data_IF_911541594569
#
_entry.id   IF_911541594569
#
_cell.length_a   1.000
_cell.length_b   1.000
_cell.length_c   1.000
_cell.angle_alpha   90.00
_cell.angle_beta   90.00
_cell.angle_gamma   90.00
#
_symmetry.space_group_name_H-M   'P 1'
#
loop_
_entity.id
_entity.type
_entity.pdbx_description
1 polymer ?
#
# COMPACT_ATOMS: atom_id res chain seq x y z
N UNK A 1 1.06 9.01 -3.34
CA UNK A 1 3.31 9.23 -3.73
C UNK A 1 3.78 10.77 -3.04
N UNK A 2 2.76 11.22 -3.16
CA UNK A 2 2.76 13.02 -3.25
C UNK A 2 2.05 12.86 -2.23
N UNK A 3 1.36 12.64 -1.23
CA UNK A 3 0.61 12.65 -0.20
C UNK A 3 1.14 14.00 1.02
N UNK A 4 2.23 13.81 0.93
CA UNK A 4 3.09 15.12 1.70
C UNK A 4 3.01 16.19 1.19
N UNK A 5 3.29 17.23 0.19
CA UNK A 5 3.16 17.66 -1.27
C UNK A 5 1.38 18.29 -1.03
N UNK A 6 0.80 17.03 -1.25
CA UNK A 6 -0.74 17.98 -1.38
C UNK A 6 -0.91 18.22 0.12
N UNK A 7 -0.44 17.58 1.32
CA UNK A 7 -0.88 17.61 2.37
C UNK A 7 -0.25 19.16 3.15
N UNK A 8 1.23 19.35 2.73
CA UNK A 8 1.25 21.02 2.63
C UNK A 8 0.95 21.84 1.68
N UNK A 9 0.30 21.71 0.96
CA UNK A 9 -0.34 22.73 0.34
C UNK A 9 -1.55 22.98 0.87
N UNK A 10 -2.25 21.63 1.85
CA UNK A 10 -3.71 22.29 2.28
C UNK A 10 -3.33 23.00 3.22
N UNK A 11 -2.42 22.42 4.08
CA UNK A 11 -1.93 23.29 5.22
C UNK A 11 -1.61 24.64 5.23
N UNK A 12 -0.16 25.29 4.22
CA UNK A 12 -0.19 26.56 3.75
C UNK A 12 -1.25 27.05 3.59
N UNK A 13 -2.86 26.54 2.97
CA UNK A 13 -4.10 27.25 2.87
C UNK A 13 -4.95 27.58 4.29
N UNK A 14 -4.57 26.75 5.19
CA UNK A 14 -5.32 26.63 5.91
C UNK A 14 -6.61 25.88 5.78
N UNK A 15 -6.60 24.67 4.83
CA UNK A 15 -7.82 24.19 4.07
C UNK A 15 -7.97 22.30 4.85
N UNK A 16 -8.63 22.22 6.14
CA UNK A 16 -8.49 21.18 6.04
C UNK A 16 -8.69 19.68 5.85
N UNK A 17 -8.00 18.93 5.90
CA UNK A 17 -8.46 17.75 4.66
C UNK A 17 -8.88 16.61 5.60
N UNK A 18 -8.88 15.68 5.14
CA UNK A 18 -9.51 13.74 5.28
C UNK A 18 -8.92 13.30 4.96
N UNK A 19 -8.48 12.30 5.21
CA UNK A 19 -7.39 11.39 5.44
C UNK A 19 -8.16 9.77 4.69
N UNK A 20 -7.67 9.93 3.66
CA UNK A 20 -8.40 8.30 3.29
C UNK A 20 -7.25 6.95 3.27
N UNK A 21 -7.42 6.11 3.13
CA UNK A 21 -6.70 4.49 2.96
C UNK A 21 -5.39 4.88 4.01
N UNK A 22 -5.75 5.63 5.35
CA UNK A 22 -4.52 5.47 6.61
C UNK A 22 -4.20 4.37 6.38
N UNK A 23 -3.82 3.28 6.05
CA UNK A 23 -3.38 1.91 6.73
C UNK A 23 -3.57 1.29 5.47
N UNK A 24 -3.21 1.99 3.82
CA UNK A 24 -3.11 1.76 2.64
C UNK A 24 -3.76 0.38 2.21
N UNK A 25 -4.86 0.16 1.92
CA UNK A 25 -5.69 -0.72 1.92
C UNK A 25 -5.57 -1.62 2.69
N UNK A 26 -5.17 -1.65 3.92
CA UNK A 26 -5.05 -2.60 5.05
C UNK A 26 -3.46 -3.47 4.92
N UNK A 27 -2.90 -2.63 3.90
CA UNK A 27 -1.37 -3.39 3.41
C UNK A 27 -0.32 -3.07 4.99
N UNK A 28 -0.65 -1.77 5.92
CA UNK A 28 0.15 -1.47 6.87
C UNK A 28 -0.44 -2.23 7.90
N UNK A 29 -1.95 -2.99 7.89
CA UNK A 29 -2.26 -4.32 9.09
C UNK A 29 -1.24 -5.39 8.63
N UNK A 30 -0.61 -5.66 7.47
CA UNK A 30 0.40 -6.83 7.57
C UNK A 30 1.44 -6.83 6.70
N UNK A 31 1.97 -6.14 7.56
CA UNK A 31 3.69 -6.28 7.77
C UNK A 31 4.21 -7.28 7.75
N UNK A 32 5.58 -7.69 6.87
CA UNK A 32 6.45 -8.45 6.75
C UNK A 32 7.21 -8.22 8.59
N UNK A 33 7.46 -9.53 8.57
CA UNK A 33 8.25 -9.99 9.92
C UNK A 33 9.47 -8.89 10.15
N UNK A 34 10.10 -8.37 9.53
CA UNK A 34 11.12 -7.22 9.97
C UNK A 34 10.41 -6.05 10.35
N UNK A 35 9.32 -5.47 9.78
CA UNK A 35 8.85 -3.78 9.71
C UNK A 35 7.66 -4.65 10.96
N UNK A 36 7.68 -6.04 11.28
CA UNK A 36 6.60 -5.46 12.27
C UNK A 36 7.45 -6.09 13.60
N UNK A 37 8.49 -6.75 13.56
CA UNK A 37 9.49 -6.64 15.06
C UNK A 37 9.88 -5.43 15.70
N UNK A 38 9.76 -4.23 14.70
CA UNK A 38 9.97 -2.87 14.80
C UNK A 38 8.82 -2.19 15.59
N UNK A 39 8.01 -2.66 15.90
CA UNK A 39 6.86 -2.20 16.87
C UNK A 39 6.69 -3.07 17.34
N UNK A 40 6.84 -4.46 17.93
CA UNK A 40 7.25 -5.45 19.11
C UNK A 40 8.09 -4.59 20.08
N UNK A 41 9.16 -4.18 19.90
CA UNK A 41 9.36 -3.45 20.89
C UNK A 41 10.21 -2.30 21.33
N UNK A 42 8.19 -1.73 20.94
CA UNK A 42 7.63 -0.54 21.49
C UNK A 42 6.18 -1.23 22.61
N UNK A 43 5.97 -2.58 22.93
CA UNK A 43 4.57 -2.55 23.29
C UNK A 43 3.65 -3.19 22.41
N UNK A 44 2.56 -3.11 22.98
CA UNK A 44 0.91 -3.56 22.53
C UNK A 44 0.33 -3.13 21.61
N UNK A 45 0.73 -2.01 20.82
CA UNK A 45 -0.27 -1.33 20.24
C UNK A 45 0.20 -2.05 18.04
N UNK A 46 -0.53 -2.33 17.63
CA UNK A 46 -1.10 -2.50 16.63
C UNK A 46 -0.04 -1.51 15.68
N UNK A 47 0.63 -2.04 14.23
CA UNK A 47 0.99 -1.45 13.38
C UNK A 47 0.11 -0.50 12.74
N UNK A 48 -1.23 -0.71 12.75
CA UNK A 48 -2.62 0.11 12.37
C UNK A 48 -2.54 1.38 12.90
N UNK A 49 -2.93 1.59 14.42
CA UNK A 49 -2.86 2.05 15.32
C UNK A 49 -1.55 2.96 15.13
N UNK A 50 -0.61 2.76 15.17
CA UNK A 50 0.72 3.28 14.72
C UNK A 50 0.52 4.88 13.72
N UNK A 51 0.07 3.91 12.38
CA UNK A 51 -0.02 4.48 11.26
C UNK A 51 -1.02 5.71 11.45
N UNK A 52 -2.86 5.20 12.38
CA UNK A 52 -3.84 5.60 12.68
C UNK A 52 -2.87 7.11 13.39
N UNK A 53 -2.43 7.04 14.28
CA UNK A 53 -1.96 8.20 15.10
C UNK A 53 -0.64 9.01 13.95
N UNK A 54 -0.17 8.57 13.47
CA UNK A 54 0.65 9.37 12.39
C UNK A 54 0.30 10.40 11.59
N UNK A 55 -1.35 10.26 11.06
CA UNK A 55 -1.99 10.72 10.45
C UNK A 55 -2.93 11.86 11.11
N UNK A 56 -3.37 10.94 12.37
CA UNK A 56 -4.19 11.72 13.14
C UNK A 56 -3.22 12.88 13.64
N UNK A 57 -2.40 12.46 14.30
CA UNK A 57 -1.38 13.44 14.54
C UNK A 57 -1.11 15.15 13.95
N UNK A 58 -1.60 15.01 12.69
CA UNK A 58 -1.32 16.20 11.85
C UNK A 58 -1.85 17.12 11.89
N UNK A 59 -1.68 18.91 12.48
CA UNK A 59 -2.41 19.80 12.64
C UNK A 59 -3.83 20.21 11.81
N UNK A 60 -3.47 19.97 10.74
CA UNK A 60 -4.39 20.18 9.31
C UNK A 60 -5.28 19.20 8.97
N UNK A 61 -5.75 18.02 9.98
CA UNK A 61 -6.41 16.64 9.79
C UNK A 61 -7.69 16.66 10.40
N UNK A 62 -8.94 17.02 9.74
CA UNK A 62 -9.68 17.17 10.37
C UNK A 62 -10.40 15.45 11.00
N UNK A 63 -10.34 14.63 9.99
CA UNK A 63 -10.62 12.97 10.42
C UNK A 63 -9.90 12.10 9.27
N UNK A 64 -9.88 11.32 9.63
CA UNK A 64 -9.23 10.00 9.29
C UNK A 64 -10.56 9.01 8.96
N UNK A 65 -10.44 8.48 7.55
CA UNK A 65 -11.15 7.40 6.90
C UNK A 65 -10.53 6.37 7.14
N UNK A 66 -11.13 5.09 8.31
CA UNK A 66 -10.64 3.73 8.38
C UNK A 66 -11.71 3.03 7.70
N UNK A 67 -11.27 2.07 7.21
CA UNK A 67 -12.29 0.95 6.70
C UNK A 67 -11.53 -0.71 6.99
N UNK A 68 -13.14 -0.59 8.27
CA UNK A 68 -12.76 -1.84 9.36
C UNK A 68 -13.67 -3.07 8.58
N UNK A 69 -13.13 -4.43 8.60
CA UNK A 69 -13.64 -5.29 8.17
C UNK A 69 -14.07 -6.57 9.10
N UNK A 70 -13.56 -6.34 10.57
CA UNK A 70 -13.29 -7.17 11.44
C UNK A 70 -14.06 -6.77 13.02
N UNK A 71 -14.23 -6.94 13.54
CA UNK A 71 -15.22 -6.77 15.39
C UNK A 71 -13.89 -6.22 15.78
N UNK A 72 -12.21 -7.07 15.70
CA UNK A 72 -11.07 -7.09 16.27
C UNK A 72 -10.59 -5.77 15.68
N UNK A 73 -10.70 -4.75 14.27
CA UNK A 73 -10.13 -3.78 13.55
C UNK A 73 -11.28 -2.79 14.32
N UNK A 74 -12.41 -2.95 14.53
CA UNK A 74 -12.95 -1.97 15.15
C UNK A 74 -12.55 -1.67 16.34
N UNK A 75 -12.65 -2.51 17.28
CA UNK A 75 -11.60 -2.49 18.40
C UNK A 75 -10.50 -2.00 18.74
N UNK A 76 -9.50 -2.72 17.74
CA UNK A 76 -8.16 -1.53 17.86
C UNK A 76 -8.12 -0.29 17.45
N UNK A 77 -8.92 0.56 16.87
CA UNK A 77 -9.50 1.48 16.14
C UNK A 77 -10.22 2.15 17.17
N UNK A 78 -10.88 1.72 17.86
CA UNK A 78 -11.52 2.60 18.98
C UNK A 78 -10.56 2.93 19.85
N UNK A 79 -9.88 1.58 20.26
CA UNK A 79 -8.58 2.14 21.65
C UNK A 79 -7.32 2.98 21.32
N UNK A 80 -7.13 3.23 20.09
CA UNK A 80 -6.28 4.20 19.27
C UNK A 80 -7.31 5.58 19.16
N UNK A 81 -8.13 6.12 19.28
CA UNK A 81 -9.39 7.01 19.29
C UNK A 81 -9.86 7.50 20.84
N UNK A 82 -9.94 6.67 21.47
CA UNK A 82 -10.88 6.91 22.81
C UNK A 82 -9.93 7.55 23.67
N UNK A 83 -8.00 7.21 23.59
CA UNK A 83 -7.28 7.94 23.72
C UNK A 83 -5.92 8.37 23.37
N UNK A 84 -6.36 9.73 22.18
CA UNK A 84 -5.21 9.37 21.08
C UNK A 84 -4.05 10.13 21.17
N UNK A 85 -3.67 9.44 21.87
CA UNK A 85 -1.95 10.34 21.74
C UNK A 85 -0.55 9.95 20.55
N UNK A 86 -0.22 11.43 20.61
CA UNK A 86 0.35 11.64 19.47
C UNK A 86 1.76 10.86 19.25
N UNK A 87 2.60 10.27 18.53
CA UNK A 87 3.89 9.25 18.78
C UNK A 87 4.73 10.19 19.84
N UNK A 88 5.31 9.68 20.41
CA UNK A 88 6.70 10.08 20.87
C UNK A 88 7.41 9.90 19.56
N UNK A 89 8.86 10.38 20.13
CA UNK A 89 10.13 10.12 19.13
C UNK A 89 10.73 8.69 19.09
N UNK A 90 10.69 7.95 19.80
CA UNK A 90 10.79 6.69 19.37
C UNK A 90 10.03 6.06 18.58
N UNK A 91 8.90 6.24 18.83
CA UNK A 91 7.73 5.84 17.63
C UNK A 91 7.22 6.08 16.62
N UNK A 92 7.99 7.52 16.51
CA UNK A 92 8.07 8.24 15.46
C UNK A 92 9.13 7.85 14.37
N UNK A 93 10.67 7.43 15.00
CA UNK A 93 11.30 6.16 14.52
C UNK A 93 11.12 5.02 14.25
N UNK A 94 10.38 4.49 15.02
CA UNK A 94 10.03 3.17 14.39
C UNK A 94 8.70 3.15 13.28
N UNK A 95 8.22 3.99 12.90
CA UNK A 95 7.43 4.44 11.92
C UNK A 95 8.25 4.91 10.71
N UNK A 96 9.41 5.30 10.26
CA UNK A 96 10.09 5.62 9.81
C UNK A 96 11.08 4.46 9.15
N UNK A 97 11.80 3.87 10.31
CA UNK A 97 11.77 2.54 10.12
C UNK A 97 11.48 1.24 9.32
N UNK A 98 10.04 1.10 9.80
CA UNK A 98 9.23 0.28 9.32
C UNK A 98 8.61 0.75 7.78
N UNK A 99 8.76 1.84 7.39
CA UNK A 99 8.14 2.22 6.18
C UNK A 99 9.36 2.26 5.32
N UNK A 100 10.71 2.45 5.87
CA UNK A 100 11.60 2.05 4.62
C UNK A 100 11.76 0.34 4.56
N UNK A 101 11.53 -0.54 5.26
CA UNK A 101 11.47 -1.78 5.38
C UNK A 101 9.96 -2.53 4.58
N UNK A 102 9.14 -2.06 4.67
CA UNK A 102 7.77 -2.31 4.14
C UNK A 102 8.62 -1.90 2.68
N UNK A 103 8.75 -0.77 2.44
CA UNK A 103 8.90 -0.03 0.69
C UNK A 103 9.86 -0.82 0.27
N UNK A 104 11.21 -1.43 0.85
CA UNK A 104 12.28 -2.17 0.54
C UNK A 104 11.66 -3.82 -0.35
N UNK A 105 10.46 -3.93 0.39
CA UNK A 105 9.68 -5.49 -0.11
C UNK A 105 8.91 -5.22 -1.56
N UNK A 106 8.26 -3.86 -1.63
CA UNK A 106 7.67 -3.72 -2.96
C UNK A 106 7.99 -2.89 -4.23
N UNK A 107 8.79 -3.76 -5.63
CA UNK A 107 9.33 -3.35 -6.49
C UNK A 107 8.07 -2.41 -7.29
N UNK A 108 6.31 -3.25 -7.08
CA UNK A 108 5.50 -2.39 -7.44
C UNK A 108 4.84 -1.53 -6.29
N UNK A 109 4.67 -1.01 -6.08
CA UNK A 109 3.71 -0.40 -4.96
C UNK A 109 2.03 -0.60 -4.97
N UNK A 110 1.72 -1.77 -5.73
CA UNK A 110 0.74 -1.86 -5.98
C UNK A 110 -0.39 -2.07 -4.28
N UNK A 111 -1.56 -1.56 -4.65
CA UNK A 111 -2.64 -1.70 -2.75
C UNK A 111 -3.82 -2.64 -3.57
N UNK A 112 -3.81 -3.44 -4.68
CA UNK A 112 -4.53 -4.33 -4.90
C UNK A 112 -6.20 -3.79 -5.22
N UNK A 113 -6.56 -2.14 -4.98
CA UNK A 113 -8.22 -1.88 -5.43
C UNK A 113 -8.45 -2.21 -6.49
N UNK A 114 -8.02 -2.73 -7.79
CA UNK A 114 -8.50 -2.68 -9.19
C UNK A 114 -8.92 -2.28 -10.19
N UNK A 115 -8.46 -0.82 -9.53
CA UNK A 115 -10.04 0.31 -10.37
C UNK A 115 -8.74 0.19 -12.06
N UNK A 116 -7.80 0.22 -12.18
CA UNK A 116 -6.97 -0.46 -13.38
C UNK A 116 -7.60 -1.77 -14.43
N UNK A 117 -8.14 -2.46 -13.68
CA UNK A 117 -8.81 -3.85 -13.80
C UNK A 117 -10.04 -3.26 -14.99
N UNK A 118 -10.79 -2.55 -14.42
CA UNK A 118 -12.10 -2.17 -15.01
C UNK A 118 -11.88 -1.21 -16.32
N UNK A 119 -10.31 -0.82 -16.37
CA UNK A 119 -10.16 0.36 -17.20
C UNK A 119 -9.37 -0.16 -18.35
N UNK A 120 -9.05 -1.99 -18.30
CA UNK A 120 -7.78 -2.85 -19.10
C UNK A 120 -8.79 -3.26 -20.08
N UNK A 121 -9.11 -2.56 -21.52
CA UNK A 121 -9.78 -3.13 -22.73
C UNK A 121 -9.05 -4.49 -22.72
N UNK A 122 -7.23 -4.73 -22.87
CA UNK A 122 -7.31 -6.20 -23.10
C UNK A 122 -7.52 -7.17 -21.99
N UNK A 123 -8.49 -7.04 -20.92
CA UNK A 123 -8.88 -7.72 -19.64
C UNK A 123 -7.70 -8.41 -18.44
N UNK A 124 -6.87 -7.91 -19.01
CA UNK A 124 -5.51 -8.22 -18.00
C UNK A 124 -5.45 -7.89 -16.11
N UNK A 125 -5.75 -8.98 -16.06
CA UNK A 125 -5.41 -8.79 -13.91
C UNK A 125 -4.21 -8.03 -13.45
N UNK A 126 -3.90 -7.10 -13.74
CA UNK A 126 -2.90 -5.95 -13.21
C UNK A 126 -2.41 -6.38 -11.56
N UNK A 127 -3.17 -6.30 -11.05
CA UNK A 127 -2.75 -6.38 -9.51
C UNK A 127 -2.62 -7.82 -9.32
N UNK A 128 -2.63 -8.98 -10.29
CA UNK A 128 -2.03 -10.15 -9.67
C UNK A 128 -0.51 -10.33 -10.27
N UNK A 129 -1.00 -9.91 -11.70
CA UNK A 129 0.96 -9.40 -12.47
C UNK A 129 1.64 -8.98 -11.46
N UNK A 130 1.51 -7.74 -10.95
CA UNK A 130 2.13 -6.48 -10.23
C UNK A 130 2.33 -7.69 -8.94
N UNK A 131 1.79 -8.81 -7.43
CA UNK A 131 2.07 -9.55 -6.89
C UNK A 131 2.54 -10.93 -7.39
N UNK A 132 2.77 -11.06 -8.20
CA UNK A 132 3.76 -12.18 -9.07
C UNK A 132 5.10 -11.37 -9.38
N UNK A 133 5.17 -10.58 -9.65
CA UNK A 133 6.43 -9.73 -9.77
C UNK A 133 7.03 -9.33 -8.58
N UNK A 134 6.09 -8.79 -7.16
CA UNK A 134 6.59 -8.76 -5.91
C UNK A 134 6.86 -9.91 -5.38
N UNK A 135 6.38 -11.15 -5.58
CA UNK A 135 7.41 -12.21 -5.14
C UNK A 135 8.35 -12.97 -5.33
N UNK A 136 9.34 -12.65 -6.33
CA UNK A 136 10.28 -12.44 -7.41
C UNK A 136 10.91 -11.46 -6.76
N UNK A 137 10.56 -10.52 -6.51
CA UNK A 137 11.40 -9.08 -5.67
C UNK A 137 11.92 -9.32 -4.44
N UNK A 138 11.04 -10.27 -3.57
CA UNK A 138 11.07 -10.49 -2.58
C UNK A 138 12.13 -11.55 -2.32
N UNK A 139 12.26 -12.28 -2.60
CA UNK A 139 13.50 -13.63 -2.67
C UNK A 139 14.53 -13.46 -3.88
N UNK A 140 14.47 -12.93 -5.13
CA UNK A 140 14.65 -13.27 -6.57
C UNK A 140 14.86 -14.38 -6.87
N UNK A 141 13.93 -15.64 -6.33
CA UNK A 141 13.69 -16.61 -6.84
C UNK A 141 12.77 -16.73 -8.01
N UNK A 142 13.06 -17.40 -9.16
CA UNK A 142 12.09 -17.06 -10.52
C UNK A 142 10.95 -18.28 -10.23
N UNK A 143 11.20 -19.00 -9.34
CA UNK A 143 10.51 -20.23 -8.70
C UNK A 143 9.55 -19.31 -7.94
N UNK A 144 8.97 -18.29 -7.41
CA UNK A 144 8.16 -18.06 -6.48
C UNK A 144 7.24 -17.02 -7.46
N UNK A 145 7.80 -16.24 -8.78
CA UNK A 145 7.30 -15.96 -9.53
C UNK A 145 6.56 -16.68 -10.31
N UNK A 146 7.11 -18.03 -11.11
CA UNK A 146 6.33 -18.90 -11.80
C UNK A 146 5.26 -19.61 -10.83
N UNK A 147 5.14 -19.66 -9.45
CA UNK A 147 4.60 -20.20 -8.71
C UNK A 147 3.15 -19.19 -8.74
N UNK A 148 3.10 -18.19 -8.32
CA UNK A 148 2.13 -17.10 -8.37
C UNK A 148 1.63 -16.68 -10.17
N UNK A 149 2.33 -16.85 -10.86
CA UNK A 149 2.40 -16.07 -12.36
C UNK A 149 1.47 -17.22 -13.11
N UNK A 150 1.72 -18.62 -12.50
CA UNK A 150 0.68 -19.61 -13.31
C UNK A 150 -0.10 -19.86 -12.86
N UNK A 151 -0.83 -18.96 -11.68
CA UNK A 151 -2.51 -19.39 -11.15
C UNK A 151 -3.12 -17.97 -12.06
N UNK A 152 -2.84 -17.09 -12.60
CA UNK A 152 -3.22 -16.01 -13.08
C UNK A 152 -3.47 -17.07 -14.82
N UNK A 153 -5.10 -16.97 -15.30
CA UNK A 153 -5.46 -17.04 -16.62
C UNK A 153 -5.16 -16.71 -17.45
N UNK A 154 -4.88 -17.34 -18.69
CA UNK A 154 -3.78 -17.01 -20.08
C UNK A 154 -4.25 -15.40 -20.64
N UNK A 155 -5.68 -15.80 -20.73
CA UNK A 155 -6.44 -14.20 -21.49
C UNK A 155 -6.66 -12.98 -19.93
N UNK A 156 -5.35 -12.98 -19.05
CA UNK A 156 -5.22 -12.12 -18.09
C UNK A 156 -3.94 -11.76 -17.32
N UNK A 157 -3.18 -12.36 -18.63
CA UNK A 157 -1.42 -12.19 -18.01
C UNK A 157 -1.19 -10.46 -18.70
N UNK A 158 -0.05 -10.21 -18.52
CA UNK A 158 0.63 -9.29 -18.78
C UNK A 158 1.23 -9.37 -20.13
N UNK A 159 1.45 -10.24 -20.80
CA UNK A 159 1.71 -10.43 -21.96
C UNK A 159 0.44 -9.75 -23.25
N UNK A 160 -0.53 -9.69 -22.49
CA UNK A 160 -2.13 -9.00 -23.22
C UNK A 160 -1.89 -8.08 -23.28
N UNK A 161 -1.03 -7.17 -22.19
CA UNK A 161 -0.97 -5.74 -22.72
C UNK A 161 -0.97 -4.76 -23.90
N UNK A 162 -1.64 -4.17 -24.59
CA UNK A 162 -1.32 -3.50 -25.14
C UNK A 162 -0.68 -2.13 -25.47
N UNK A 163 -0.52 -1.92 -23.81
CA UNK A 163 0.12 -0.37 -24.00
C UNK A 163 -0.46 0.89 -24.19
N UNK A 164 -2.15 0.94 -23.98
CA UNK A 164 -3.16 2.25 -24.50
C UNK A 164 -3.05 2.97 -23.28
N UNK A 165 -2.21 2.84 -21.93
CA UNK A 165 -2.41 3.53 -20.84
C UNK A 165 -3.39 3.87 -20.02
N UNK A 166 -4.76 3.79 -20.62
CA UNK A 166 -6.14 3.21 -20.18
C UNK A 166 -5.62 3.51 -17.92
N UNK A 167 -5.41 2.27 -17.70
CA UNK A 167 -5.40 2.19 -16.48
C UNK A 167 -4.01 2.63 -15.02
N UNK A 168 -3.42 4.14 -16.14
CA UNK A 168 -2.82 4.78 -14.95
C UNK A 168 -3.24 5.99 -14.96
N UNK A 169 -4.25 6.43 -15.13
CA UNK A 169 -5.35 7.39 -15.08
C UNK A 169 -6.47 7.04 -13.86
N UNK A 170 -6.41 5.51 -13.95
CA UNK A 170 -7.40 5.23 -12.97
C UNK A 170 -6.30 4.87 -11.51
N UNK A 171 -5.07 4.69 -11.89
CA UNK A 171 -4.29 4.50 -10.87
C UNK A 171 -4.15 5.32 -9.32
N UNK A 172 -4.40 5.03 -8.35
CA UNK A 172 -4.24 5.76 -7.09
C UNK A 172 -2.90 6.17 -6.73
N UNK A 173 -1.98 4.85 -7.06
CA UNK A 173 -0.51 4.92 -6.83
C UNK A 173 -0.36 5.63 -7.88
N UNK A 174 -0.27 6.18 -8.59
CA UNK A 174 0.45 6.95 -10.20
C UNK A 174 1.23 5.74 -10.53
N UNK A 175 1.08 4.14 -10.68
CA UNK A 175 1.86 3.59 -11.40
C UNK A 175 2.47 3.66 -12.85
N UNK A 176 3.36 3.87 -12.98
CA UNK A 176 3.32 3.42 -14.90
C UNK A 176 3.15 2.17 -15.08
N UNK A 177 1.66 1.58 -15.09
CA UNK A 177 1.50 0.49 -15.41
C UNK A 177 2.19 -0.54 -16.76
N UNK A 178 1.97 0.05 -17.98
CA UNK A 178 2.55 -0.66 -18.74
C UNK A 178 3.96 -1.17 -19.01
N UNK A 179 4.93 0.06 -18.21
CA UNK A 179 6.19 0.02 -18.46
C UNK A 179 6.69 -1.18 -17.09
N UNK A 180 5.49 -1.14 -16.02
CA UNK A 180 5.34 -2.55 -14.90
C UNK A 180 5.32 -3.76 -15.82
N UNK A 181 4.39 -3.71 -16.40
CA UNK A 181 3.30 -5.38 -16.83
C UNK A 181 4.55 -5.40 -18.27
N UNK A 182 5.28 -4.83 -18.73
CA UNK A 182 6.57 -5.37 -19.74
C UNK A 182 7.25 -6.00 -18.44
N UNK A 183 7.88 -5.54 -17.42
CA UNK A 183 8.96 -6.76 -16.80
C UNK A 183 8.28 -7.80 -15.88
N UNK A 184 7.07 -7.80 -15.80
CA UNK A 184 6.77 -8.97 -15.26
C UNK A 184 6.37 -9.71 -16.53
N UNK A 185 6.08 -9.58 -18.03
CA UNK A 185 6.13 -10.00 -19.12
C UNK A 185 8.04 -10.97 -18.95
N UNK A 186 8.89 -9.66 -19.38
CA UNK A 186 9.66 -10.24 -19.47
C UNK A 186 10.38 -11.52 -18.67
N UNK A 187 10.04 -11.13 -17.17
CA UNK A 187 10.21 -12.41 -16.59
C UNK A 187 9.53 -13.92 -16.67
N UNK A 188 8.64 -13.71 -16.98
CA UNK A 188 7.39 -14.95 -17.36
C UNK A 188 8.27 -15.84 -18.75
N UNK A 189 8.63 -14.96 -19.63
CA UNK A 189 9.79 -15.67 -20.71
C UNK A 189 10.99 -16.27 -20.20
#
# INVERSE_FOLDING_TARGET
QNAKAYYKALEERGIPCIVMEPVRGGALHSLNDEARKVFEELGDNSPASYALRYVAQLPNVLTVLSGMSTYEQVEDNLKTFDDLQPLNEDEAKAVEKANILFRSNFAIPCTDCKYCVEACPAGVDIPACFKAYNAYNKTRDTADFTKAYSIIPEEKRADLCINCKACESRCPQQIKIPDKLRRVKELSE
#
